data_IF_243214269684
#
_entry.id   IF_243214269684
#
_cell.length_a   1.000
_cell.length_b   1.000
_cell.length_c   1.000
_cell.angle_alpha   90.00
_cell.angle_beta   90.00
_cell.angle_gamma   90.00
#
_symmetry.space_group_name_H-M   'P 1'
#
loop_
_entity.id
_entity.type
_entity.pdbx_description
1 polymer ?
#
# COMPACT_ATOMS: atom_id res chain seq x y z
N UNK A 1 5.01 -20.30 -17.09
CA UNK A 1 4.67 -19.83 -15.63
C UNK A 1 4.69 -19.01 -15.69
N UNK A 2 3.58 -18.23 -14.95
CA UNK A 2 3.36 -16.20 -14.52
C UNK A 2 3.57 -16.52 -13.22
N UNK A 3 4.54 -15.30 -13.22
CA UNK A 3 4.41 -14.56 -11.65
C UNK A 3 3.52 -13.56 -11.19
N UNK A 4 3.21 -13.73 -9.67
CA UNK A 4 2.22 -12.85 -9.20
C UNK A 4 3.15 -11.63 -8.65
N UNK A 5 2.77 -10.74 -8.56
CA UNK A 5 3.42 -9.42 -7.92
C UNK A 5 2.42 -8.61 -7.23
N UNK A 6 3.00 -8.25 -5.83
CA UNK A 6 2.33 -7.54 -5.17
C UNK A 6 2.93 -6.26 -5.74
N UNK A 7 2.11 -5.17 -5.97
CA UNK A 7 2.62 -3.74 -5.81
C UNK A 7 2.20 -2.86 -5.15
N UNK A 8 2.42 -2.03 -4.11
CA UNK A 8 1.80 -0.41 -3.54
C UNK A 8 3.05 0.22 -3.35
N UNK A 9 2.34 1.50 -2.94
CA UNK A 9 2.85 2.99 -2.99
C UNK A 9 4.53 2.21 -2.29
N UNK A 10 4.44 1.05 -1.47
CA UNK A 10 6.15 1.22 -0.67
C UNK A 10 6.47 -0.13 -0.66
N UNK A 11 6.15 -1.01 -1.54
CA UNK A 11 6.97 -2.27 -2.27
C UNK A 11 6.49 -2.60 -3.20
N UNK A 12 7.62 -3.35 -4.11
CA UNK A 12 6.99 -4.45 -5.10
C UNK A 12 7.44 -5.83 -4.72
N UNK A 13 6.86 -6.84 -4.69
CA UNK A 13 7.04 -8.36 -3.91
C UNK A 13 6.49 -9.42 -4.58
N UNK A 14 7.36 -9.86 -4.90
CA UNK A 14 6.93 -11.46 -5.81
C UNK A 14 6.19 -12.48 -4.49
N UNK A 15 4.86 -12.56 -4.98
CA UNK A 15 3.84 -13.22 -4.31
C UNK A 15 4.07 -14.77 -4.60
N UNK A 16 3.98 -15.51 -5.62
CA UNK A 16 4.22 -16.55 -6.12
C UNK A 16 4.35 -16.84 -7.27
N UNK A 17 4.29 -17.99 -7.83
CA UNK A 17 4.50 -18.85 -9.23
C UNK A 17 2.94 -19.34 -9.51
N UNK A 18 2.22 -19.19 -10.62
CA UNK A 18 1.22 -19.47 -10.52
C UNK A 18 1.60 -20.28 -12.35
N UNK A 19 0.54 -21.40 -12.85
CA UNK A 19 1.06 -21.80 -13.70
C UNK A 19 -0.82 -21.75 -14.51
N UNK A 20 -1.27 -20.73 -15.37
CA UNK A 20 -2.37 -19.92 -15.42
C UNK A 20 -2.94 -20.75 -16.63
N UNK A 21 -2.29 -21.96 -17.41
CA UNK A 21 -2.98 -22.87 -18.24
C UNK A 21 -3.36 -23.61 -17.25
N UNK A 22 -3.66 -24.45 -15.93
CA UNK A 22 -3.77 -25.44 -15.25
C UNK A 22 -5.45 -24.51 -14.48
N UNK A 23 -5.78 -23.54 -14.64
CA UNK A 23 -6.74 -22.57 -13.84
C UNK A 23 -8.15 -22.88 -14.82
N UNK A 24 -9.75 -22.64 -14.41
CA UNK A 24 -10.37 -22.61 -15.42
C UNK A 24 -10.68 -21.26 -15.63
N UNK A 25 -10.54 -20.94 -16.80
CA UNK A 25 -11.07 -19.17 -17.47
C UNK A 25 -12.03 -19.12 -16.65
N UNK A 26 -13.23 -19.31 -16.14
CA UNK A 26 -14.44 -18.92 -15.89
C UNK A 26 -14.22 -18.27 -14.22
N UNK A 27 -13.24 -19.00 -13.51
CA UNK A 27 -12.80 -18.04 -12.35
C UNK A 27 -11.20 -17.71 -11.85
N UNK A 28 -10.92 -17.53 -13.23
CA UNK A 28 -9.74 -17.15 -13.13
C UNK A 28 -9.08 -15.82 -12.59
N UNK A 29 -9.71 -14.94 -12.65
CA UNK A 29 -10.03 -13.62 -11.72
C UNK A 29 -9.17 -14.27 -10.46
N UNK A 30 -10.45 -14.63 -9.75
CA UNK A 30 -11.00 -15.17 -8.42
C UNK A 30 -9.96 -16.08 -7.83
N UNK A 31 -9.45 -17.26 -8.63
CA UNK A 31 -8.09 -18.10 -8.24
C UNK A 31 -7.04 -16.99 -8.20
N UNK A 32 -7.08 -16.26 -8.54
CA UNK A 32 -5.48 -15.11 -8.99
C UNK A 32 -5.83 -14.46 -7.54
N UNK A 33 -7.04 -13.59 -7.46
CA UNK A 33 -7.21 -13.05 -6.30
C UNK A 33 -7.07 -13.45 -4.75
N UNK A 34 -7.59 -15.01 -4.76
CA UNK A 34 -7.35 -16.22 -3.60
C UNK A 34 -5.95 -16.68 -3.87
N UNK A 35 -5.05 -16.34 -4.33
CA UNK A 35 -3.37 -16.98 -4.29
C UNK A 35 -2.74 -15.23 -3.44
N UNK A 36 -3.16 -14.28 -3.95
CA UNK A 36 -2.19 -13.46 -3.33
C UNK A 36 -3.23 -12.97 -1.56
N UNK A 37 -4.39 -13.45 -1.52
CA UNK A 37 -4.64 -13.39 -0.27
C UNK A 37 -4.37 -14.70 1.00
N UNK A 38 -3.66 -15.80 -0.15
CA UNK A 38 -3.22 -16.96 0.70
C UNK A 38 -1.92 -16.08 1.55
N UNK A 39 -1.10 -15.26 0.77
CA UNK A 39 0.13 -15.47 0.49
C UNK A 39 0.31 -13.50 1.44
N UNK A 40 -0.72 -13.64 2.70
CA UNK A 40 -0.67 -12.37 3.36
C UNK A 40 -1.51 -11.22 2.70
N UNK A 41 -1.66 -10.77 1.43
CA UNK A 41 -2.54 -9.66 1.03
C UNK A 41 -4.12 -9.65 0.90
N UNK A 42 -4.49 -9.46 2.33
CA UNK A 42 -5.59 -9.96 2.23
C UNK A 42 -6.37 -8.84 1.66
N UNK A 43 -6.02 -7.71 1.37
CA UNK A 43 -6.69 -6.54 0.37
C UNK A 43 -7.17 -6.69 -0.48
N UNK A 44 -6.15 -8.10 -1.57
CA UNK A 44 -6.52 -8.22 -2.83
C UNK A 44 -7.63 -8.68 -3.10
N UNK A 45 -8.56 -7.77 -3.25
CA UNK A 45 -10.09 -7.96 -3.17
C UNK A 45 -11.05 -7.11 -4.68
N UNK A 46 -10.02 -6.73 -5.05
CA UNK A 46 -10.35 -6.05 -6.71
C UNK A 46 -9.83 -5.97 -7.60
N UNK A 47 -10.56 -7.36 -8.72
CA UNK A 47 -10.42 -7.17 -10.03
C UNK A 47 -9.98 -6.07 -10.52
N UNK A 48 -10.41 -4.68 -10.55
CA UNK A 48 -9.86 -3.86 -11.47
C UNK A 48 -8.57 -3.19 -11.32
N UNK A 49 -8.04 -3.74 -9.97
CA UNK A 49 -6.20 -3.33 -9.41
C UNK A 49 -5.36 -4.76 -9.74
N UNK A 50 -6.11 -5.77 -10.94
CA UNK A 50 -5.06 -6.70 -11.37
C UNK A 50 -4.86 -5.82 -12.58
N UNK A 51 -3.22 -5.96 -12.93
CA UNK A 51 -2.41 -5.74 -14.46
C UNK A 51 -1.78 -7.15 -15.04
N UNK A 52 -1.76 -7.00 -16.29
CA UNK A 52 -1.08 -7.96 -16.67
C UNK A 52 0.09 -7.31 -17.24
N UNK A 53 1.47 -7.50 -17.09
CA UNK A 53 2.69 -7.11 -17.62
C UNK A 53 3.04 -7.91 -18.69
N UNK A 54 3.37 -7.68 -19.98
CA UNK A 54 4.55 -8.06 -21.25
C UNK A 54 5.40 -7.44 -21.51
N UNK A 55 6.46 -7.86 -21.29
CA UNK A 55 7.69 -6.99 -21.45
C UNK A 55 7.45 -5.57 -21.24
N UNK A 56 7.88 -4.88 -21.62
CA UNK A 56 7.94 -3.40 -20.74
C UNK A 56 5.98 -2.75 -20.56
N UNK A 57 4.99 -3.12 -21.65
CA UNK A 57 3.66 -2.92 -21.28
C UNK A 57 2.99 -3.54 -20.04
N UNK A 58 1.98 -2.54 -19.27
CA UNK A 58 1.55 -2.87 -17.88
C UNK A 58 0.15 -2.74 -18.66
N UNK A 59 -0.55 -3.70 -18.21
CA UNK A 59 -1.94 -3.45 -18.73
C UNK A 59 -2.96 -3.42 -17.99
N UNK A 60 -4.54 -2.91 -17.81
CA UNK A 60 -5.39 -3.21 -16.95
C UNK A 60 -5.61 -5.13 -17.32
N UNK A 61 -6.14 -5.75 -16.12
CA UNK A 61 -6.35 -7.28 -16.85
C UNK A 61 -8.15 -7.05 -16.77
N UNK A 62 -8.45 -6.57 -17.86
CA UNK A 62 -10.05 -6.50 -17.91
C UNK A 62 -10.79 -7.46 -18.87
N UNK A 63 -9.91 -8.46 -19.91
CA UNK A 63 -10.23 -9.77 -20.45
C UNK A 63 -8.94 -10.67 -20.34
N UNK A 64 -9.53 -12.09 -20.53
CA UNK A 64 -9.03 -13.26 -20.21
C UNK A 64 -7.97 -13.26 -21.30
N UNK A 65 -8.22 -12.69 -22.68
CA UNK A 65 -7.32 -12.52 -23.71
C UNK A 65 -5.91 -12.41 -23.67
N UNK A 66 -5.26 -10.80 -22.96
CA UNK A 66 -4.76 -10.91 -22.50
C UNK A 66 -3.43 -11.13 -21.85
N UNK A 67 -3.78 -12.60 -21.51
CA UNK A 67 -2.72 -13.34 -20.45
C UNK A 67 -2.03 -14.28 -21.56
N UNK A 68 -2.42 -14.45 -22.47
CA UNK A 68 -1.56 -14.94 -23.57
C UNK A 68 -0.05 -14.67 -23.31
N UNK A 69 1.12 -14.67 -22.98
CA UNK A 69 1.97 -14.86 -22.96
C UNK A 69 2.68 -13.58 -21.61
N UNK A 70 1.64 -13.13 -20.23
CA UNK A 70 2.00 -12.79 -19.25
C UNK A 70 3.28 -13.08 -18.47
N UNK A 71 3.96 -12.18 -18.64
CA UNK A 71 5.01 -11.65 -17.97
C UNK A 71 4.92 -12.30 -16.01
N UNK A 72 4.22 -11.21 -15.89
CA UNK A 72 3.99 -10.64 -14.41
C UNK A 72 2.04 -10.50 -14.27
N UNK A 73 1.82 -11.09 -13.50
CA UNK A 73 0.22 -10.67 -13.19
C UNK A 73 0.54 -9.35 -11.96
N UNK A 74 0.49 -8.08 -11.78
CA UNK A 74 0.58 -7.36 -10.99
C UNK A 74 -0.71 -6.81 -10.00
N UNK A 75 -0.92 -7.83 -9.05
CA UNK A 75 -2.22 -6.61 -8.19
C UNK A 75 -1.62 -5.12 -7.48
N UNK A 76 -2.07 -4.14 -7.85
CA UNK A 76 -2.13 -2.44 -7.58
C UNK A 76 -2.63 -2.17 -6.70
N UNK A 77 -2.01 -2.00 -5.49
CA UNK A 77 -2.36 -1.53 -4.63
C UNK A 77 -2.23 0.17 -4.13
N UNK A 78 -1.59 0.54 -5.15
CA UNK A 78 -0.74 1.96 -5.40
C UNK A 78 -2.58 2.79 -5.38
N UNK A 79 -2.61 3.40 -4.38
CA UNK A 79 -3.65 4.71 -3.89
C UNK A 79 -2.87 5.83 -4.58
N UNK A 80 -1.88 6.17 -4.39
CA UNK A 80 -1.71 7.74 -5.41
C UNK A 80 0.51 7.86 -5.89
N UNK A 81 0.35 6.94 -6.81
CA UNK A 81 1.89 6.21 -7.16
C UNK A 81 2.72 7.58 -7.06
N UNK A 82 2.74 8.66 -6.70
CA UNK A 82 3.67 10.45 -6.65
C UNK A 82 4.02 10.31 -5.42
N UNK A 83 2.96 10.01 -4.43
CA UNK A 83 2.80 10.85 -3.28
C UNK A 83 2.88 10.37 -1.68
N UNK A 84 3.42 8.88 -1.46
CA UNK A 84 3.45 8.73 0.09
C UNK A 84 4.76 7.38 0.08
N UNK A 85 5.41 7.70 0.87
CA UNK A 85 6.37 7.37 1.71
C UNK A 85 5.80 6.96 2.75
N UNK A 86 6.22 5.15 2.61
CA UNK A 86 6.05 4.33 4.10
C UNK A 86 7.54 4.40 5.05
N UNK A 87 6.60 4.88 6.73
CA UNK A 87 7.88 5.13 7.13
C UNK A 87 7.91 3.49 7.82
N UNK A 88 7.23 2.97 8.90
CA UNK A 88 7.21 2.12 9.46
C UNK A 88 6.05 1.25 9.03
N UNK A 89 5.95 -0.36 9.81
CA UNK A 89 4.73 -0.98 10.23
C UNK A 89 4.87 -1.75 11.22
N UNK A 90 3.96 -1.46 12.15
CA UNK A 90 3.85 -2.25 13.56
C UNK A 90 2.53 -1.80 13.64
N UNK A 91 2.07 -3.65 14.52
CA UNK A 91 0.98 -3.88 14.56
C UNK A 91 -0.07 -4.26 13.86
N UNK A 92 0.10 -4.41 12.21
CA UNK A 92 -0.72 -4.00 11.22
C UNK A 92 -1.09 -2.59 10.92
N UNK A 93 -0.91 -1.18 11.82
CA UNK A 93 -0.95 -0.02 11.17
C UNK A 93 0.46 0.46 10.56
N UNK A 94 0.06 1.10 9.25
CA UNK A 94 0.97 1.22 8.28
C UNK A 94 1.37 3.05 8.56
N UNK A 95 2.45 3.61 8.90
CA UNK A 95 2.93 4.75 9.14
C UNK A 95 3.60 5.03 7.81
N UNK A 96 3.02 6.01 7.39
CA UNK A 96 3.13 7.17 5.89
C UNK A 96 3.50 8.79 5.75
N UNK A 97 3.78 9.03 4.64
CA UNK A 97 3.46 10.52 4.57
C UNK A 97 3.26 10.78 3.03
N UNK A 98 2.77 11.73 3.18
CA UNK A 98 2.39 12.10 1.70
C UNK A 98 3.48 13.17 1.09
N UNK A 99 4.30 13.01 0.43
CA UNK A 99 5.27 13.56 -0.23
C UNK A 99 4.77 15.06 -0.87
N UNK A 100 3.91 14.96 -1.36
CA UNK A 100 3.03 16.24 -2.15
C UNK A 100 1.63 16.88 -1.76
N UNK A 101 1.47 16.82 -0.21
CA UNK A 101 0.40 17.41 0.22
C UNK A 101 1.11 18.52 0.16
N UNK A 102 0.34 19.64 -0.28
CA UNK A 102 0.89 21.10 0.38
C UNK A 102 0.66 21.75 1.13
N UNK A 103 -0.12 20.99 2.38
CA UNK A 103 -0.24 21.21 3.65
C UNK A 103 1.11 20.88 4.07
N UNK A 104 1.50 20.16 4.02
CA UNK A 104 2.74 19.40 4.82
C UNK A 104 4.03 20.56 4.94
N UNK A 105 4.07 21.61 4.17
CA UNK A 105 4.69 23.03 4.45
C UNK A 105 4.44 23.86 5.76
N UNK A 106 2.88 23.53 6.55
CA UNK A 106 2.51 24.16 7.60
C UNK A 106 2.27 23.46 9.05
N UNK A 107 1.86 21.81 8.29
CA UNK A 107 1.47 20.87 9.24
C UNK A 107 2.21 19.69 9.69
N UNK A 108 3.05 19.49 10.15
CA UNK A 108 3.86 18.15 10.49
C UNK A 108 3.01 17.02 11.04
N UNK A 109 2.91 16.41 9.62
CA UNK A 109 2.03 15.27 10.17
C UNK A 109 2.27 13.82 9.67
N UNK A 110 1.77 12.62 10.75
CA UNK A 110 2.23 11.22 9.65
C UNK A 110 1.29 10.36 9.34
N UNK A 111 0.84 9.84 8.49
CA UNK A 111 -0.60 9.07 8.33
C UNK A 111 -0.52 8.05 9.04
N UNK A 112 -1.65 7.55 9.76
CA UNK A 112 -1.66 5.92 10.17
C UNK A 112 -2.94 5.25 9.39
N UNK A 113 -2.50 4.01 8.82
CA UNK A 113 -3.63 3.52 8.20
C UNK A 113 -3.34 1.78 8.33
N UNK A 114 -5.13 1.23 8.73
CA UNK A 114 -5.48 0.22 9.26
C UNK A 114 -6.58 -0.20 8.44
N UNK A 115 -6.40 -1.42 7.88
CA UNK A 115 -7.58 -1.52 7.38
C UNK A 115 -7.50 -0.40 5.96
N UNK A 116 -8.79 -0.37 5.81
CA UNK A 116 -9.16 0.56 4.87
C UNK A 116 -9.50 2.03 5.65
N UNK A 117 -9.25 1.69 6.98
CA UNK A 117 -9.04 3.37 7.52
C UNK A 117 -7.78 4.11 7.32
N UNK A 118 -8.09 5.42 7.56
CA UNK A 118 -6.60 6.02 7.37
C UNK A 118 -6.88 7.49 8.43
N UNK A 119 -5.69 7.83 9.04
CA UNK A 119 -5.62 9.07 10.13
C UNK A 119 -4.38 9.66 9.70
N UNK A 120 -5.14 10.82 10.25
CA UNK A 120 -3.49 12.02 9.86
C UNK A 120 -3.39 12.29 11.72
N UNK A 121 -2.05 11.98 11.67
CA UNK A 121 -1.80 12.80 13.63
C UNK A 121 -0.29 13.61 13.39
N UNK A 122 -0.71 14.66 13.97
CA UNK A 122 0.35 15.95 14.12
C UNK A 122 1.49 15.16 14.95
N UNK A 123 2.55 15.53 14.64
CA UNK A 123 3.82 15.55 15.38
C UNK A 123 4.19 16.82 16.13
N UNK A 124 3.18 17.69 16.17
CA UNK A 124 3.33 18.91 16.92
C UNK A 124 2.69 18.50 18.77
N UNK A 125 1.12 18.57 18.32
CA UNK A 125 0.68 18.29 19.39
C UNK A 125 -0.25 16.74 18.95
N UNK A 126 -0.07 15.92 18.38
CA UNK A 126 -1.06 14.41 18.25
C UNK A 126 -2.08 14.78 18.13
N UNK A 127 -2.79 15.90 17.21
CA UNK A 127 -4.26 15.89 17.43
C UNK A 127 -4.45 14.96 16.04
N UNK A 128 -5.52 14.47 15.71
CA UNK A 128 -5.53 13.38 14.81
C UNK A 128 -7.29 13.97 14.21
N UNK A 129 -6.77 13.51 12.72
CA UNK A 129 -7.92 14.02 11.95
C UNK A 129 -8.03 12.66 11.46
N UNK A 130 -9.32 11.88 11.10
CA UNK A 130 -10.30 11.46 10.80
C UNK A 130 -10.58 10.35 11.97
N UNK A 131 -10.54 8.50 11.27
CA UNK A 131 -11.05 7.70 12.68
C UNK A 131 -10.87 6.74 12.51
N UNK A 132 -10.13 5.80 13.20
CA UNK A 132 -10.65 4.16 12.53
C UNK A 132 -11.58 3.74 13.64
N UNK A 133 -12.24 2.21 12.54
CA UNK A 133 -13.22 1.86 12.97
C UNK A 133 -13.28 1.33 14.28
N UNK A 134 -11.60 0.81 14.64
CA UNK A 134 -11.12 0.15 16.24
C UNK A 134 -10.36 1.08 16.73
N UNK A 135 -10.79 1.52 17.79
CA UNK A 135 -10.51 2.56 18.45
C UNK A 135 -9.25 2.46 19.48
N UNK A 136 -9.23 0.67 19.47
CA UNK A 136 -8.05 0.44 19.88
C UNK A 136 -6.91 0.59 19.24
N UNK A 137 -6.82 0.67 17.83
CA UNK A 137 -5.70 0.67 17.14
C UNK A 137 -5.74 1.71 16.67
N UNK A 138 -6.76 3.25 16.96
CA UNK A 138 -6.18 4.28 16.70
C UNK A 138 -5.91 4.98 18.27
N UNK A 139 -5.91 4.47 19.47
CA UNK A 139 -5.08 4.39 20.63
C UNK A 139 -3.46 4.48 20.21
N UNK A 140 -3.27 3.06 19.66
CA UNK A 140 -1.92 2.39 19.62
C UNK A 140 -1.24 3.09 18.53
N UNK A 141 -1.54 4.10 17.40
CA UNK A 141 -1.43 4.63 16.55
C UNK A 141 -1.30 5.83 17.25
N UNK A 142 -1.95 6.63 18.03
CA UNK A 142 -1.27 7.68 18.40
C UNK A 142 0.28 7.66 19.21
N UNK A 143 -0.42 6.90 20.87
CA UNK A 143 0.73 5.97 21.24
C UNK A 143 2.73 5.82 20.31
N UNK A 144 1.72 5.36 19.38
CA UNK A 144 3.18 5.18 18.78
C UNK A 144 4.11 6.20 18.32
N UNK A 145 3.20 7.32 17.85
CA UNK A 145 3.81 8.61 17.08
C UNK A 145 4.02 9.14 18.90
N UNK A 146 2.94 9.13 19.69
CA UNK A 146 3.38 10.23 21.03
C UNK A 146 5.12 9.45 21.95
N UNK A 147 5.25 8.19 21.32
CA UNK A 147 6.82 8.07 21.60
C UNK A 147 7.92 8.41 21.46
N UNK A 148 8.61 9.26 22.72
CA UNK A 148 9.78 10.16 21.75
C UNK A 148 11.27 9.37 20.99
N UNK A 149 10.94 8.37 21.12
CA UNK A 149 11.98 7.44 19.85
C UNK A 149 11.33 7.65 18.51
N UNK A 150 10.07 7.15 18.39
CA UNK A 150 9.27 7.21 17.16
C UNK A 150 9.60 8.91 17.01
N UNK A 151 8.78 9.93 17.65
CA UNK A 151 8.81 11.03 17.32
C UNK A 151 10.05 11.38 16.86
N UNK A 152 11.21 11.39 17.40
CA UNK A 152 12.13 11.26 16.63
C UNK A 152 13.00 10.99 15.28
N UNK A 153 12.87 9.91 15.40
CA UNK A 153 12.37 9.09 13.86
C UNK A 153 11.34 9.63 12.84
N UNK A 154 10.10 10.09 13.24
CA UNK A 154 9.26 11.13 12.60
C UNK A 154 9.76 11.68 11.87
N UNK A 155 9.97 12.81 12.77
CA UNK A 155 10.83 14.10 12.49
C UNK A 155 11.93 14.15 11.39
N UNK A 156 12.79 13.05 11.61
CA UNK A 156 14.07 13.51 10.87
C UNK A 156 13.54 12.46 9.54
N UNK A 157 12.42 12.01 9.66
CA UNK A 157 11.86 11.59 7.91
C UNK A 157 11.29 12.63 7.44
N UNK A 158 10.47 13.14 8.43
CA UNK A 158 9.57 14.23 7.89
C UNK A 158 10.44 15.66 7.22
N UNK A 159 11.87 15.62 7.58
CA UNK A 159 12.87 16.96 7.62
C UNK A 159 13.14 16.35 5.86
N UNK A 160 14.08 14.98 5.90
CA UNK A 160 14.19 14.66 4.72
C UNK A 160 13.52 14.25 3.68
N UNK A 161 12.21 13.76 3.66
CA UNK A 161 11.19 14.41 2.77
C UNK A 161 11.16 15.93 1.94
N UNK A 162 11.02 17.02 3.00
CA UNK A 162 10.65 18.38 2.96
C UNK A 162 12.40 18.70 1.77
N UNK A 163 13.59 18.69 2.79
CA UNK A 163 14.61 18.47 1.61
C UNK A 163 14.64 18.25 0.10
N UNK A 164 14.45 16.80 0.04
CA UNK A 164 14.23 16.28 -1.15
C UNK A 164 13.20 16.68 -2.50
N UNK A 165 12.15 18.30 -1.53
CA UNK A 165 11.46 18.31 -2.49
C UNK A 165 11.74 19.77 -3.01
N UNK A 166 12.76 20.34 -2.95
CA UNK A 166 13.37 21.26 -2.79
C UNK A 166 14.29 21.22 -4.32
#
# INVERSE_FOLDING_TARGET
>A
MTTLVYLSNTCKERVAEVDLSKMASSDLIRTILKEYQKNSYLNATNAKKLYVKIGEHLTLLDKLDNLTNADEIVYSDVIAPQNAAEFERKNGIVYFFHSSEKPHLNYPHVHARYGEDTISISLRDFTVIGSFSSKKKQKEAVEYVKNKQNLTRLKAEWNRIMEASY
#
